data_IF_035684684309
#
_entry.id   IF_035684684309
#
_cell.length_a   1.000
_cell.length_b   1.000
_cell.length_c   1.000
_cell.angle_alpha   90.00
_cell.angle_beta   90.00
_cell.angle_gamma   90.00
#
_symmetry.space_group_name_H-M   'P 1'
#
loop_
_entity.id
_entity.type
_entity.pdbx_description
1 polymer ?
#
# COMPACT_ATOMS: atom_id res chain seq x y z
N UNK A 1 4.85 21.19 -2.05
CA UNK A 1 5.81 20.15 -2.33
C UNK A 1 5.36 19.27 -1.05
N UNK A 2 5.44 17.81 -1.76
CA UNK A 2 4.75 16.77 -1.14
C UNK A 2 5.81 15.70 -0.96
N UNK A 3 6.33 15.33 0.31
CA UNK A 3 6.99 14.45 0.60
C UNK A 3 6.54 13.10 0.61
N UNK A 4 7.13 11.90 0.43
CA UNK A 4 6.35 10.68 0.29
C UNK A 4 7.20 9.54 1.68
N UNK A 5 6.54 9.36 2.24
CA UNK A 5 5.94 8.34 3.40
C UNK A 5 6.11 7.15 3.29
N UNK A 6 7.23 6.32 3.96
CA UNK A 6 7.76 4.87 4.00
C UNK A 6 7.73 4.44 5.29
N UNK A 7 8.36 3.37 5.68
CA UNK A 7 8.45 2.69 6.83
C UNK A 7 8.85 3.07 7.52
N UNK A 8 10.36 3.77 7.32
CA UNK A 8 11.07 4.63 7.93
C UNK A 8 11.36 5.84 8.32
N UNK A 9 10.04 6.35 7.78
CA UNK A 9 9.71 7.97 7.27
C UNK A 9 8.60 8.39 7.76
N UNK A 10 8.22 8.31 8.02
CA UNK A 10 6.56 9.07 8.72
C UNK A 10 6.40 9.99 9.12
N UNK A 11 5.32 10.13 9.69
CA UNK A 11 4.58 11.40 10.79
C UNK A 11 4.97 12.78 10.50
N UNK A 12 4.20 13.61 11.27
CA UNK A 12 3.83 15.16 10.84
C UNK A 12 5.44 15.86 11.32
N UNK A 13 6.10 15.32 12.46
CA UNK A 13 7.46 15.31 12.72
C UNK A 13 8.63 16.00 11.20
N UNK A 14 8.38 14.81 10.26
CA UNK A 14 8.54 14.96 9.13
C UNK A 14 8.54 16.32 8.19
N UNK A 15 7.14 16.82 8.13
CA UNK A 15 6.83 17.56 7.28
C UNK A 15 7.18 19.07 7.55
N UNK A 16 7.89 19.28 8.94
CA UNK A 16 8.71 20.60 9.63
C UNK A 16 10.05 20.88 8.47
N UNK A 17 10.73 19.89 7.98
CA UNK A 17 11.37 19.95 6.86
C UNK A 17 11.02 20.91 6.12
N UNK A 18 9.98 21.55 5.72
CA UNK A 18 9.42 22.21 4.34
C UNK A 18 8.70 21.54 3.41
N UNK A 19 8.13 20.77 3.67
CA UNK A 19 7.10 19.96 3.24
C UNK A 19 5.56 20.63 3.29
N UNK A 20 4.57 20.70 2.28
CA UNK A 20 3.30 21.10 2.56
C UNK A 20 2.56 19.97 2.53
N UNK A 21 2.84 18.84 2.72
CA UNK A 21 2.03 17.70 2.59
C UNK A 21 2.66 15.77 2.36
N UNK A 22 2.01 15.22 3.25
CA UNK A 22 2.80 13.71 3.20
C UNK A 22 1.92 12.89 1.91
N UNK A 23 2.68 11.98 1.05
CA UNK A 23 1.98 10.82 0.08
C UNK A 23 2.49 9.60 0.73
N UNK A 24 1.58 8.79 1.15
CA UNK A 24 1.61 7.49 1.59
C UNK A 24 1.81 6.40 -0.01
N UNK A 25 2.97 5.78 0.57
CA UNK A 25 3.79 5.01 -0.30
C UNK A 25 3.70 3.16 -0.38
N UNK A 26 2.59 2.99 -0.78
CA UNK A 26 1.86 1.60 -0.25
C UNK A 26 2.73 0.88 -1.84
N UNK A 27 3.03 -0.84 -1.21
CA UNK A 27 2.71 -0.96 0.51
C UNK A 27 3.94 -0.52 1.55
N UNK A 28 4.97 0.14 1.23
CA UNK A 28 6.18 -0.01 2.70
C UNK A 28 5.57 0.95 3.46
N UNK A 29 4.67 1.44 4.09
CA UNK A 29 4.24 2.44 4.99
C UNK A 29 4.77 1.56 6.59
N UNK A 30 4.39 2.65 7.40
CA UNK A 30 4.60 2.23 9.06
C UNK A 30 3.34 1.26 9.36
N UNK A 31 1.99 1.46 8.81
CA UNK A 31 0.45 0.74 8.91
C UNK A 31 1.26 -0.94 8.68
N UNK A 32 2.15 -1.26 7.53
CA UNK A 32 2.55 -2.67 6.92
C UNK A 32 3.53 -3.42 8.11
N UNK A 33 4.84 -1.92 9.05
CA UNK A 33 5.10 -2.89 10.38
C UNK A 33 4.35 -3.03 10.80
N UNK A 34 3.05 -2.19 11.79
CA UNK A 34 2.43 -2.59 12.40
C UNK A 34 1.44 -3.73 12.37
N UNK A 35 1.07 -4.04 11.10
CA UNK A 35 0.21 -5.27 10.93
C UNK A 35 1.07 -6.64 11.05
N UNK A 36 2.20 -6.72 10.61
CA UNK A 36 3.44 -7.46 10.74
C UNK A 36 3.46 -7.98 11.98
N UNK A 37 3.74 -6.66 12.99
CA UNK A 37 4.11 -6.66 14.29
C UNK A 37 2.62 -7.73 14.80
N UNK A 38 1.43 -7.51 14.54
CA UNK A 38 0.18 -7.82 15.22
C UNK A 38 -0.17 -9.35 14.99
N UNK A 39 0.49 -10.07 13.63
CA UNK A 39 0.27 -10.89 13.04
C UNK A 39 0.96 -11.50 13.31
N UNK A 40 2.00 -11.69 14.51
CA UNK A 40 3.05 -13.04 14.40
C UNK A 40 3.80 -12.22 15.98
N UNK A 41 3.78 -11.43 16.95
CA UNK A 41 4.08 -11.36 18.29
C UNK A 41 5.36 -12.58 18.57
N UNK A 42 4.59 -13.64 18.55
CA UNK A 42 6.08 -14.60 19.07
C UNK A 42 7.28 -14.68 17.83
N UNK A 43 7.01 -14.22 16.30
CA UNK A 43 8.11 -14.40 15.15
C UNK A 43 8.97 -13.04 15.31
N UNK A 44 8.85 -12.27 16.48
CA UNK A 44 9.59 -10.90 16.78
C UNK A 44 10.90 -11.68 17.52
N UNK A 45 10.57 -12.15 18.46
CA UNK A 45 11.41 -13.00 18.84
C UNK A 45 12.66 -13.77 18.09
N UNK A 46 11.80 -14.80 17.35
CA UNK A 46 12.40 -16.02 16.59
C UNK A 46 12.95 -15.10 15.19
N UNK A 47 12.67 -13.94 14.90
CA UNK A 47 13.43 -13.26 14.05
C UNK A 47 14.60 -12.63 14.23
N UNK A 48 15.15 -12.42 15.70
CA UNK A 48 16.07 -11.69 15.99
C UNK A 48 17.24 -12.80 16.30
N UNK A 49 16.51 -13.66 17.04
CA UNK A 49 17.64 -14.84 16.97
C UNK A 49 18.35 -15.32 15.78
N UNK A 50 17.32 -16.09 14.46
CA UNK A 50 17.61 -16.40 13.50
C UNK A 50 18.61 -14.93 12.82
N UNK A 51 18.60 -13.67 12.70
CA UNK A 51 19.08 -12.84 11.98
C UNK A 51 20.92 -13.11 12.65
N UNK A 52 20.96 -13.33 13.38
CA UNK A 52 22.48 -13.57 13.77
C UNK A 52 22.67 -14.59 13.27
N UNK A 53 22.10 -16.14 13.44
CA UNK A 53 22.55 -17.28 13.44
C UNK A 53 22.58 -18.10 11.75
N UNK A 54 21.61 -17.12 10.91
CA UNK A 54 21.73 -17.89 9.64
C UNK A 54 21.26 -16.76 8.24
N UNK A 55 22.10 -16.20 7.67
CA UNK A 55 22.39 -15.62 6.43
C UNK A 55 21.35 -15.90 5.45
N UNK A 56 20.16 -16.35 5.29
CA UNK A 56 19.14 -17.25 4.57
C UNK A 56 18.33 -15.69 4.04
N UNK A 57 18.45 -16.05 2.49
CA UNK A 57 17.60 -15.38 1.83
C UNK A 57 16.16 -15.43 1.95
N UNK A 58 15.55 -14.86 2.75
CA UNK A 58 14.24 -14.75 3.51
C UNK A 58 13.34 -13.90 2.52
N UNK A 59 12.40 -14.53 1.64
CA UNK A 59 11.23 -14.33 0.98
C UNK A 59 9.67 -14.13 1.74
N UNK A 60 9.44 -12.95 2.08
CA UNK A 60 8.49 -12.02 3.35
C UNK A 60 7.53 -12.44 2.19
N UNK A 61 6.41 -13.17 2.33
CA UNK A 61 4.85 -13.78 1.70
C UNK A 61 3.87 -13.11 2.79
N UNK A 62 2.93 -11.85 2.00
CA UNK A 62 1.82 -11.72 3.32
C UNK A 62 0.72 -11.65 2.06
N UNK A 63 -0.09 -12.45 2.92
CA UNK A 63 -1.32 -12.39 1.84
C UNK A 63 -1.90 -11.33 1.88
N UNK A 64 -2.62 -11.15 0.82
CA UNK A 64 -2.82 -9.49 0.19
C UNK A 64 -4.15 -9.25 0.39
N UNK A 65 -5.07 -9.95 0.84
CA UNK A 65 -6.40 -10.02 1.10
C UNK A 65 -6.46 -9.57 3.00
N UNK A 66 -6.14 -10.37 3.84
CA UNK A 66 -5.21 -10.12 5.16
C UNK A 66 -4.74 -8.90 5.23
N UNK A 67 -4.33 -8.22 4.67
CA UNK A 67 -3.65 -6.78 4.63
C UNK A 67 -4.35 -5.48 4.50
N UNK A 68 -5.18 -6.04 2.92
CA UNK A 68 -6.09 -4.97 2.83
C UNK A 68 -7.10 -4.84 3.84
N UNK A 69 -7.72 -6.08 4.29
CA UNK A 69 -8.54 -6.42 4.94
C UNK A 69 -8.25 -5.44 6.70
N UNK A 70 -7.01 -4.89 6.66
CA UNK A 70 -6.08 -4.77 8.16
C UNK A 70 -6.19 -2.74 7.88
N UNK A 71 -5.61 -2.51 6.17
CA UNK A 71 -5.58 -1.29 6.30
C UNK A 71 -7.55 -0.31 6.01
N UNK A 72 -8.14 -1.19 5.14
CA UNK A 72 -9.20 -0.96 5.28
C UNK A 72 -9.87 -0.48 6.62
N UNK A 73 -9.67 -0.91 7.65
CA UNK A 73 -9.87 -0.42 9.41
C UNK A 73 -9.08 0.44 10.32
N UNK A 74 -7.82 0.87 9.12
CA UNK A 74 -6.72 1.45 9.97
C UNK A 74 -7.26 3.41 9.51
N UNK A 75 -7.45 4.16 10.79
CA UNK A 75 -7.98 5.45 10.46
C UNK A 75 -6.32 6.02 9.58
N UNK A 76 -6.87 7.26 8.96
CA UNK A 76 -5.85 8.12 8.25
C UNK A 76 -5.49 8.98 9.67
N UNK A 77 -3.96 9.77 9.42
CA UNK A 77 -3.56 10.24 10.21
C UNK A 77 -3.91 11.66 10.73
N UNK A 78 -3.83 12.56 11.32
CA UNK A 78 -4.33 13.52 11.85
C UNK A 78 -3.58 14.81 11.25
N UNK A 79 -2.55 14.31 10.53
CA UNK A 79 -1.56 15.63 9.28
C UNK A 79 -1.95 15.20 8.09
N UNK A 80 -1.57 16.06 7.66
CA UNK A 80 -1.91 16.55 6.01
C UNK A 80 -1.30 15.24 5.12
N UNK A 81 -2.00 14.24 4.65
CA UNK A 81 -1.22 13.21 4.02
C UNK A 81 -2.58 13.02 2.82
N UNK A 82 -1.66 12.51 1.71
CA UNK A 82 -2.78 11.83 0.75
C UNK A 82 -2.40 10.70 0.62
N UNK A 83 -3.83 10.03 0.55
CA UNK A 83 -3.61 7.88 0.72
C UNK A 83 -3.08 7.86 -0.45
N UNK A 84 -2.51 6.23 -0.11
CA UNK A 84 -1.79 5.56 -1.19
C UNK A 84 -2.61 3.80 -1.24
N UNK A 85 -3.19 3.48 -2.09
CA UNK A 85 -3.28 1.93 -2.77
C UNK A 85 -2.19 1.18 -3.49
N UNK A 86 -1.53 -0.37 -3.47
CA UNK A 86 -1.46 -0.53 -4.32
C UNK A 86 -2.46 -1.87 -5.11
N UNK A 87 -1.84 -1.86 -6.42
CA UNK A 87 -2.66 -3.28 -6.91
C UNK A 87 -2.29 -4.78 -6.58
N UNK A 88 -1.21 -4.34 -6.67
CA UNK A 88 0.03 -5.96 -6.26
C UNK A 88 1.45 -5.39 -5.99
N UNK A 89 1.91 -6.78 -5.40
CA UNK A 89 3.69 -6.53 -5.12
C UNK A 89 4.16 -7.84 -5.06
N UNK A 90 4.78 -7.87 -5.90
CA UNK A 90 6.46 -9.17 -5.98
C UNK A 90 7.80 -8.64 -6.37
N UNK A 91 8.40 -8.19 -6.03
CA UNK A 91 9.75 -7.60 -5.83
C UNK A 91 10.63 -8.76 -6.40
N UNK A 92 10.68 -9.97 -6.44
CA UNK A 92 11.21 -11.14 -6.14
C UNK A 92 12.14 -11.66 -7.81
N UNK A 93 11.86 -10.71 -8.86
CA UNK A 93 12.61 -10.60 -9.90
C UNK A 93 13.70 -9.62 -10.08
N UNK A 94 13.58 -8.45 -9.30
CA UNK A 94 14.58 -7.73 -9.19
C UNK A 94 15.42 -7.90 -7.98
N UNK A 95 14.66 -8.53 -6.98
CA UNK A 95 15.62 -8.80 -5.56
C UNK A 95 16.46 -9.82 -4.99
N UNK A 96 17.48 -10.17 -4.74
CA UNK A 96 18.46 -11.16 -4.30
C UNK A 96 17.92 -11.74 -3.06
N UNK A 97 17.97 -10.98 -1.96
CA UNK A 97 17.99 -10.28 -0.56
C UNK A 97 16.19 -9.54 -0.44
N UNK A 98 15.81 -9.68 0.93
CA UNK A 98 14.59 -8.85 1.47
C UNK A 98 13.44 -9.26 0.15
N UNK A 99 13.54 -10.16 -0.15
CA UNK A 99 11.79 -10.59 -1.20
C UNK A 99 10.54 -10.12 -0.77
N UNK A 100 9.82 -9.28 -1.15
CA UNK A 100 8.67 -9.08 -0.25
C UNK A 100 7.56 -9.57 -1.51
N UNK A 101 6.53 -9.86 -0.99
CA UNK A 101 5.26 -10.02 -2.06
C UNK A 101 3.89 -10.17 -1.16
N UNK A 102 3.06 -9.11 -1.44
CA UNK A 102 1.86 -9.32 -1.39
C UNK A 102 0.85 -10.40 -2.12
N UNK A 103 0.83 -11.84 -1.38
CA UNK A 103 0.65 -12.76 -2.77
C UNK A 103 -0.76 -12.67 -2.20
N UNK A 104 -1.40 -13.64 -3.61
CA UNK A 104 -2.74 -13.50 -3.64
C UNK A 104 -4.21 -12.48 -4.21
N UNK A 105 -3.13 -11.30 -4.74
CA UNK A 105 -3.87 -9.89 -4.96
C UNK A 105 -4.86 -10.43 -6.29
N UNK A 106 -5.78 -9.81 -6.11
CA UNK A 106 -6.99 -10.08 -6.99
C UNK A 106 -7.46 -8.22 -7.39
N UNK A 107 -7.97 -8.22 -8.15
CA UNK A 107 -9.04 -6.71 -9.07
C UNK A 107 -10.02 -6.59 -8.03
N UNK A 108 -10.77 -7.54 -7.35
CA UNK A 108 -11.31 -7.52 -6.69
C UNK A 108 -11.29 -6.96 -5.27
N UNK A 109 -10.23 -7.56 -4.93
CA UNK A 109 -9.82 -7.23 -3.59
C UNK A 109 -9.32 -5.67 -3.69
N UNK A 110 -8.72 -5.37 -4.38
CA UNK A 110 -8.06 -3.94 -5.01
C UNK A 110 -9.16 -2.98 -5.14
N UNK A 111 -9.48 -3.05 -6.09
CA UNK A 111 -11.06 -2.34 -5.71
C UNK A 111 -11.92 -2.12 -4.38
N UNK A 112 -11.87 -3.39 -3.62
CA UNK A 112 -12.53 -2.91 -2.15
C UNK A 112 -11.64 -1.85 -1.24
N UNK A 113 -10.00 -2.07 -1.32
CA UNK A 113 -9.39 -1.42 -0.81
C UNK A 113 -9.22 -0.03 -1.60
N UNK A 114 -9.18 0.15 -3.03
CA UNK A 114 -9.63 2.04 -3.21
C UNK A 114 -10.76 2.18 -3.22
N UNK A 115 -11.89 1.57 -2.77
CA UNK A 115 -13.32 2.15 -2.42
C UNK A 115 -13.19 2.75 -1.04
N UNK A 116 -12.70 1.67 -0.09
CA UNK A 116 -12.43 1.94 1.32
C UNK A 116 -11.96 3.40 1.55
N UNK A 117 -10.50 3.89 0.62
CA UNK A 117 -9.95 4.95 0.82
C UNK A 117 -10.26 6.05 0.21
N UNK A 118 -11.36 5.90 -1.30
CA UNK A 118 -11.80 6.64 -1.43
C UNK A 118 -13.03 7.17 -0.42
N UNK A 119 -13.54 6.54 -0.36
CA UNK A 119 -14.92 6.36 0.59
C UNK A 119 -14.46 7.57 2.33
N UNK A 120 -13.43 7.00 2.59
CA UNK A 120 -12.76 7.74 4.25
C UNK A 120 -12.12 8.99 3.65
N UNK A 121 -11.17 8.94 2.97
CA UNK A 121 -10.44 9.98 2.58
C UNK A 121 -11.46 11.29 2.32
N UNK A 122 -11.22 12.53 3.27
CA UNK A 122 -12.01 14.06 3.19
C UNK A 122 -11.29 14.75 2.38
N UNK A 123 -11.20 14.63 1.19
CA UNK A 123 -10.19 16.16 0.36
C UNK A 123 -9.94 17.60 1.49
N UNK A 124 -8.86 17.74 1.31
CA UNK A 124 -8.10 19.32 2.10
C UNK A 124 -8.71 20.39 0.94
N UNK A 125 -8.85 20.33 0.26
CA UNK A 125 -10.14 21.45 -0.46
C UNK A 125 -10.19 20.38 -1.99
N UNK A 126 -10.76 21.59 -2.86
CA UNK A 126 -11.46 20.86 -4.42
C UNK A 126 -10.32 20.42 -4.98
N UNK A 127 -9.13 21.11 -5.19
CA UNK A 127 -8.01 21.40 -5.39
C UNK A 127 -6.66 20.04 -4.95
N UNK A 128 -7.44 20.19 -3.70
CA UNK A 128 -6.69 18.75 -3.08
C UNK A 128 -7.58 17.94 -2.86
N UNK A 129 -8.01 16.70 -3.54
CA UNK A 129 -8.72 15.97 -3.64
C UNK A 129 -7.74 14.50 -4.28
N UNK A 130 -6.79 13.91 -3.66
CA UNK A 130 -6.07 13.48 -4.77
C UNK A 130 -5.47 11.60 -3.55
N UNK A 131 -5.83 11.05 -4.65
CA UNK A 131 -5.61 9.48 -3.71
C UNK A 131 -4.17 8.72 -4.94
N UNK A 132 -3.14 8.04 -4.58
CA UNK A 132 -2.24 7.59 -5.45
C UNK A 132 -2.27 6.26 -5.20
N UNK A 133 -2.16 5.66 -6.89
CA UNK A 133 -1.74 4.24 -7.29
C UNK A 133 -0.36 4.50 -7.23
N UNK A 134 0.60 3.16 -6.55
CA UNK A 134 1.46 2.79 -6.89
C UNK A 134 1.04 1.57 -7.97
N UNK A 135 1.08 1.34 -8.81
CA UNK A 135 1.67 1.67 -9.79
C UNK A 135 1.00 1.91 -11.29
N UNK A 136 1.25 2.63 -12.10
CA UNK A 136 0.84 2.26 -13.28
C UNK A 136 1.47 1.17 -13.82
N UNK A 137 2.96 0.85 -14.04
CA UNK A 137 3.95 -0.25 -14.85
C UNK A 137 4.97 -0.24 -14.26
N UNK A 138 4.95 -0.65 -12.50
CA UNK A 138 6.48 -0.93 -11.78
C UNK A 138 6.17 -2.44 -12.69
N UNK A 139 6.61 -3.00 -13.08
CA UNK A 139 6.72 -4.34 -13.85
C UNK A 139 7.80 -5.39 -13.11
N UNK A 140 9.38 -4.87 -12.87
CA UNK A 140 10.07 -5.24 -12.07
C UNK A 140 9.67 -5.43 -10.54
N UNK A 141 8.67 -5.04 -9.99
CA UNK A 141 7.79 -5.14 -8.94
C UNK A 141 6.90 -5.61 -8.40
N UNK A 142 6.28 -6.69 -9.70
CA UNK A 142 5.17 -7.20 -10.00
C UNK A 142 3.79 -5.86 -9.47
N UNK A 143 4.22 -4.98 -10.08
CA UNK A 143 3.22 -3.84 -9.37
C UNK A 143 2.21 -2.92 -10.44
N UNK A 144 1.51 -2.78 -11.03
CA UNK A 144 1.16 -2.77 -12.07
C UNK A 144 -0.43 -2.89 -12.25
N UNK A 145 -0.93 -1.66 -13.23
CA UNK A 145 -2.43 -1.57 -13.40
C UNK A 145 -2.38 -1.74 -14.88
N UNK A 146 -1.19 -1.70 -15.75
CA UNK A 146 -1.40 -2.04 -17.22
C UNK A 146 -1.51 -3.84 -17.18
N UNK A 147 -2.66 -3.97 -18.15
CA UNK A 147 -3.57 -4.94 -18.69
C UNK A 147 -2.28 -6.06 -18.98
N UNK A 148 -2.56 -6.82 -18.32
CA UNK A 148 -1.50 -8.34 -18.17
C UNK A 148 -2.11 -9.35 -18.76
N UNK A 149 -1.43 -10.90 -19.33
CA UNK A 149 -2.33 -12.26 -19.41
C UNK A 149 -2.76 -12.40 -18.32
N UNK A 150 -2.43 -12.46 -17.14
CA UNK A 150 -3.33 -13.35 -16.14
C UNK A 150 -4.88 -12.41 -15.90
N UNK A 151 -4.35 -11.13 -15.74
CA UNK A 151 -6.28 -10.45 -15.46
C UNK A 151 -6.83 -9.54 -16.74
N UNK A 152 -6.34 -9.21 -17.71
CA UNK A 152 -6.52 -8.76 -18.83
C UNK A 152 -6.70 -6.72 -18.35
N UNK A 153 -7.84 -6.55 -18.96
CA UNK A 153 -8.27 -4.73 -18.23
C UNK A 153 -8.75 -4.91 -16.77
N UNK A 154 -8.94 -6.09 -16.15
CA UNK A 154 -10.07 -6.68 -14.55
C UNK A 154 -9.51 -5.40 -13.29
N UNK A 155 -8.01 -4.73 -13.26
CA UNK A 155 -7.62 -4.04 -12.34
C UNK A 155 -8.26 -2.39 -12.63
N UNK A 156 -8.08 -1.98 -13.97
CA UNK A 156 -9.05 -0.83 -14.67
C UNK A 156 -10.05 -0.85 -14.57
N UNK A 157 -10.90 -1.92 -14.95
CA UNK A 157 -12.61 -1.91 -14.92
C UNK A 157 -12.85 -1.93 -13.60
N UNK A 158 -11.95 -2.56 -11.80
CA UNK A 158 -12.33 -2.15 -10.84
C UNK A 158 -11.89 -0.80 -10.42
N UNK A 159 -11.19 -0.19 -11.18
CA UNK A 159 -10.60 1.30 -10.74
C UNK A 159 -12.03 1.88 -11.10
N UNK A 160 -12.36 2.16 -12.56
CA UNK A 160 -13.53 2.63 -13.21
C UNK A 160 -14.45 2.65 -12.54
N UNK A 161 -14.93 1.43 -12.02
CA UNK A 161 -15.84 0.90 -11.57
C UNK A 161 -15.98 2.17 -9.62
N UNK A 162 -15.03 1.93 -8.94
CA UNK A 162 -14.79 2.47 -8.14
C UNK A 162 -14.98 4.31 -8.05
N UNK A 163 -14.61 4.62 -9.48
CA UNK A 163 -14.42 5.97 -9.03
C UNK A 163 -15.55 6.79 -9.72
N UNK A 164 -16.60 5.82 -10.39
CA UNK A 164 -17.86 5.93 -11.35
C UNK A 164 -18.55 6.27 -9.62
N UNK A 165 -18.55 4.92 -8.98
CA UNK A 165 -19.46 5.05 -7.84
C UNK A 165 -19.36 6.12 -6.83
N UNK A 166 -18.01 6.59 -6.74
CA UNK A 166 -17.97 8.25 -6.15
C UNK A 166 -18.80 9.23 -6.75
N UNK A 167 -18.52 9.39 -7.81
CA UNK A 167 -19.10 10.52 -9.03
C UNK A 167 -20.35 10.75 -8.56
N UNK A 168 -21.44 9.12 -8.37
CA UNK A 168 -22.87 9.34 -8.53
C UNK A 168 -23.03 9.08 -7.33
N UNK A 169 -22.36 9.01 -6.29
CA UNK A 169 -22.92 9.27 -4.83
C UNK A 169 -22.90 10.62 -3.99
N UNK A 170 -21.79 11.53 -5.23
CA UNK A 170 -22.27 13.26 -4.76
C UNK A 170 -20.62 13.68 -4.13
N UNK A 171 -19.78 12.84 -3.97
CA UNK A 171 -18.44 13.98 -3.90
C UNK A 171 -18.16 14.88 -5.12
#
# INVERSE_FOLDING_TARGET
LCRVETMDCYGEEYLQDGFDAAVEFQPFTHQMNEFQKKRNPLRKFAYNINRHLFNTCKKKKIDYSEYVDYICKTPFPDYKMYPGVTPMWDNTSRRKQKMFILDKSTPEKYGEWLYSVMNKFVPYSKDENFVFVNAWNEWAEGNHLEPDLKWGFRYLEETEKVVKSMQEGGF
#
